data_IF_194989811555
#
_entry.id   IF_194989811555
#
_cell.length_a   1.000
_cell.length_b   1.000
_cell.length_c   1.000
_cell.angle_alpha   90.00
_cell.angle_beta   90.00
_cell.angle_gamma   90.00
#
_symmetry.space_group_name_H-M   'P 1'
#
loop_
_entity.id
_entity.type
_entity.pdbx_description
1 polymer ?
#
# COMPACT_ATOMS: atom_id res chain seq x y z
N UNK A 1 18.43 1.55 -5.70
CA UNK A 1 17.18 2.43 -5.98
C UNK A 1 17.47 3.59 -4.79
N UNK A 2 16.86 4.68 -5.56
CA UNK A 2 16.89 6.00 -5.03
C UNK A 2 15.42 6.52 -4.25
N UNK A 3 15.42 6.07 -3.22
CA UNK A 3 14.21 6.46 -2.27
C UNK A 3 13.02 8.05 -2.63
N UNK A 4 14.09 9.00 -2.81
CA UNK A 4 13.71 10.56 -3.01
C UNK A 4 13.55 10.43 -4.28
N UNK A 5 14.24 10.05 -5.35
CA UNK A 5 13.06 9.66 -6.51
C UNK A 5 12.34 8.89 -6.93
N UNK A 6 12.34 7.62 -5.93
CA UNK A 6 10.76 6.90 -5.96
C UNK A 6 9.38 7.35 -4.97
N UNK A 7 9.97 8.04 -4.28
CA UNK A 7 8.86 9.04 -3.53
C UNK A 7 8.73 10.04 -4.38
N UNK A 8 8.89 11.07 -5.01
CA UNK A 8 8.73 12.01 -5.98
C UNK A 8 7.75 11.25 -7.38
N UNK A 9 7.91 10.39 -7.79
CA UNK A 9 7.48 9.34 -9.08
C UNK A 9 6.31 9.00 -8.34
N UNK A 10 5.68 9.26 -7.30
CA UNK A 10 4.49 7.85 -6.86
C UNK A 10 3.77 8.73 -5.89
N UNK A 11 4.34 9.71 -5.15
CA UNK A 11 3.21 10.91 -4.20
C UNK A 11 2.41 11.11 -4.94
N UNK A 12 1.04 11.11 -4.32
CA UNK A 12 -0.11 11.71 -4.83
C UNK A 12 -0.45 13.29 -3.45
N UNK A 13 -0.88 14.07 -4.15
CA UNK A 13 -1.61 14.78 -3.38
C UNK A 13 -2.74 14.83 -1.98
N UNK A 14 -3.38 13.75 -2.37
CA UNK A 14 -4.41 13.07 -1.70
C UNK A 14 -3.88 11.89 -0.61
N UNK A 15 -2.54 11.57 -0.82
CA UNK A 15 -2.04 10.74 0.49
C UNK A 15 -1.03 11.05 1.27
N UNK A 16 -1.43 10.43 2.58
CA UNK A 16 -1.15 11.07 3.48
C UNK A 16 0.27 11.33 3.84
N UNK A 17 0.92 10.45 3.35
CA UNK A 17 2.30 10.90 2.70
C UNK A 17 2.76 12.23 2.51
N UNK A 18 2.01 12.57 1.39
CA UNK A 18 2.27 14.37 0.60
C UNK A 18 2.70 15.19 1.67
N UNK A 19 2.03 15.01 3.24
CA UNK A 19 2.56 16.38 4.39
C UNK A 19 3.67 16.11 4.58
N UNK A 20 4.91 15.41 3.98
CA UNK A 20 6.24 15.38 4.35
C UNK A 20 6.95 16.30 2.52
N UNK A 21 5.97 16.40 1.78
CA UNK A 21 6.49 16.50 0.81
C UNK A 21 7.74 17.76 0.55
N UNK A 22 7.25 18.83 1.21
CA UNK A 22 8.73 20.26 1.33
C UNK A 22 9.61 19.40 2.24
N UNK A 23 9.63 18.91 3.44
CA UNK A 23 10.47 18.23 4.26
C UNK A 23 11.65 17.28 3.22
N UNK A 24 10.84 16.76 2.80
CA UNK A 24 12.19 15.99 1.69
C UNK A 24 12.47 16.60 0.96
N UNK A 25 11.77 17.20 0.24
CA UNK A 25 12.02 18.43 -0.90
C UNK A 25 13.46 18.96 -0.47
N UNK A 26 13.56 19.43 0.56
CA UNK A 26 14.54 20.79 1.02
C UNK A 26 15.33 20.01 1.66
N UNK A 27 15.35 18.50 1.96
CA UNK A 27 16.18 18.01 2.87
C UNK A 27 17.87 18.80 2.74
N UNK A 28 18.31 18.72 1.80
CA UNK A 28 19.69 18.51 1.18
C UNK A 28 20.15 20.69 1.31
N UNK A 29 18.58 20.99 1.61
CA UNK A 29 19.06 22.59 1.65
C UNK A 29 19.27 23.64 3.38
N UNK A 30 19.81 24.59 2.97
CA UNK A 30 19.81 25.81 4.18
C UNK A 30 19.15 26.86 4.39
N UNK A 31 18.43 27.13 4.45
CA UNK A 31 18.00 28.41 4.76
C UNK A 31 18.73 29.46 5.37
N UNK A 32 18.93 30.42 4.22
CA UNK A 32 20.17 31.66 5.30
C UNK A 32 19.58 32.98 4.59
N UNK A 33 19.86 33.83 5.65
CA UNK A 33 18.45 35.00 5.75
C UNK A 33 19.20 35.79 4.64
N UNK A 34 20.50 35.70 4.27
CA UNK A 34 21.21 36.74 3.57
C UNK A 34 21.48 36.08 2.15
N UNK A 35 21.33 34.64 1.66
CA UNK A 35 21.69 34.52 0.88
C UNK A 35 20.12 33.43 0.14
N UNK A 36 19.35 33.79 0.76
CA UNK A 36 18.39 32.53 0.48
C UNK A 36 18.54 30.99 0.42
N UNK A 37 18.10 30.25 -0.09
CA UNK A 37 18.11 28.34 0.34
C UNK A 37 19.03 28.48 -0.88
N UNK A 38 20.15 27.50 0.01
CA UNK A 38 21.16 27.27 -0.25
C UNK A 38 21.51 25.60 -0.30
N UNK A 39 22.01 24.30 -1.44
CA UNK A 39 21.94 23.28 -1.25
C UNK A 39 23.42 23.14 -0.29
N UNK A 40 23.36 22.62 0.72
CA UNK A 40 24.66 22.47 1.56
C UNK A 40 25.21 21.03 1.58
N UNK A 41 24.32 20.33 1.22
CA UNK A 41 24.36 18.62 1.86
C UNK A 41 23.52 17.86 0.60
N UNK A 42 24.61 16.73 0.69
CA UNK A 42 24.78 15.92 -0.29
C UNK A 42 24.46 14.26 0.13
N UNK A 43 22.89 14.56 0.89
CA UNK A 43 22.10 13.07 1.38
C UNK A 43 21.64 12.16 0.26
N UNK A 44 22.02 11.34 0.46
CA UNK A 44 21.30 10.06 -0.86
C UNK A 44 20.70 9.14 -0.08
N UNK A 45 19.81 8.45 -0.24
CA UNK A 45 18.59 7.53 -0.12
C UNK A 45 18.40 5.97 -0.60
N UNK A 46 19.18 5.41 -0.90
CA UNK A 46 19.75 4.56 -1.09
C UNK A 46 19.29 3.16 -0.66
N UNK A 47 18.44 2.30 -1.41
CA UNK A 47 18.40 0.83 -0.55
C UNK A 47 18.34 -0.06 -2.09
N UNK A 48 18.87 -1.58 -2.21
CA UNK A 48 19.06 -2.47 -2.80
C UNK A 48 17.26 -2.62 -3.20
N UNK A 49 16.52 -3.35 -2.27
CA UNK A 49 15.43 -3.83 -1.86
C UNK A 49 14.97 -3.76 -0.54
N UNK A 50 13.64 -4.57 -0.39
CA UNK A 50 12.76 -4.05 0.55
C UNK A 50 13.43 -4.70 1.84
N UNK A 51 14.12 -5.66 1.77
CA UNK A 51 14.47 -6.48 2.95
C UNK A 51 15.78 -5.26 3.65
N UNK A 52 16.63 -4.64 2.60
CA UNK A 52 17.15 -3.38 3.17
C UNK A 52 16.68 -2.92 3.62
N UNK A 53 15.45 -2.29 3.16
CA UNK A 53 14.37 -1.17 3.76
C UNK A 53 14.23 -1.14 5.08
N UNK A 54 13.62 -2.81 5.06
CA UNK A 54 13.02 -3.14 6.62
C UNK A 54 14.59 -3.10 7.54
N UNK A 55 15.80 -3.07 7.39
CA UNK A 55 17.00 -2.98 8.16
C UNK A 55 17.20 -1.77 8.69
N UNK A 56 16.52 -1.04 7.34
CA UNK A 56 17.02 0.69 7.48
C UNK A 56 15.75 0.90 8.59
N UNK A 57 14.60 0.64 8.50
CA UNK A 57 13.68 0.79 9.28
C UNK A 57 13.62 0.47 10.84
N UNK A 58 14.36 -0.66 11.22
CA UNK A 58 14.88 -1.45 12.53
C UNK A 58 16.54 -0.19 13.54
N UNK A 59 16.78 0.23 11.84
CA UNK A 59 17.81 0.86 12.40
C UNK A 59 17.29 1.99 13.02
N UNK A 60 16.51 2.51 12.51
CA UNK A 60 16.08 3.99 12.82
C UNK A 60 14.89 4.04 13.78
N UNK A 61 14.43 2.61 14.24
CA UNK A 61 13.68 2.79 15.56
C UNK A 61 14.82 2.37 16.73
N UNK A 62 15.81 2.15 16.45
CA UNK A 62 16.95 1.52 17.87
C UNK A 62 16.94 2.97 18.77
N UNK A 63 17.35 2.77 20.32
CA UNK A 63 17.11 3.12 21.39
C UNK A 63 18.21 4.75 21.41
N UNK A 64 19.51 4.41 20.60
CA UNK A 64 20.46 5.22 20.24
C UNK A 64 19.97 6.04 18.98
N UNK A 65 19.16 6.02 18.21
CA UNK A 65 18.67 7.29 17.27
C UNK A 65 17.90 8.21 17.71
N UNK A 66 18.52 9.50 17.30
CA UNK A 66 17.40 10.60 18.01
C UNK A 66 17.57 11.41 15.99
N UNK A 67 15.94 11.99 15.95
CA UNK A 67 15.58 12.98 15.52
C UNK A 67 15.61 14.22 14.73
N UNK A 68 16.77 14.93 15.74
CA UNK A 68 17.37 15.95 15.44
C UNK A 68 17.53 16.53 14.01
N UNK A 69 18.29 15.88 13.41
CA UNK A 69 19.02 16.27 12.39
C UNK A 69 17.55 15.63 11.10
N UNK A 70 18.30 16.22 9.79
CA UNK A 70 16.96 16.28 8.88
C UNK A 70 17.40 14.70 8.38
N UNK A 71 18.28 14.20 7.91
CA UNK A 71 18.58 12.99 7.57
C UNK A 71 17.44 12.10 8.02
N UNK A 72 17.98 12.11 9.65
CA UNK A 72 17.43 10.84 9.80
C UNK A 72 15.79 11.15 9.36
N UNK A 73 15.10 11.93 9.86
CA UNK A 73 13.71 12.74 9.53
C UNK A 73 13.49 12.31 7.93
N UNK A 74 14.24 12.30 6.82
CA UNK A 74 14.04 12.03 5.99
C UNK A 74 13.95 10.54 5.85
N UNK A 75 14.99 10.14 5.82
CA UNK A 75 15.28 8.33 6.18
C UNK A 75 13.72 7.38 6.34
N UNK A 76 13.51 8.06 7.76
CA UNK A 76 12.36 7.38 7.97
C UNK A 76 11.11 7.60 7.56
N UNK A 77 10.48 8.93 6.34
CA UNK A 77 9.67 9.30 5.96
C UNK A 77 9.65 8.44 4.43
N UNK A 78 10.94 8.45 4.42
CA UNK A 78 10.92 7.80 2.76
C UNK A 78 10.84 6.05 2.91
N UNK A 79 11.31 5.55 3.87
CA UNK A 79 11.22 4.11 4.31
C UNK A 79 9.84 4.19 4.20
N UNK A 80 8.72 4.40 5.48
CA UNK A 80 7.77 4.01 5.97
C UNK A 80 7.10 4.28 4.75
N UNK A 81 7.09 5.17 3.97
CA UNK A 81 6.67 5.48 2.06
C UNK A 81 6.51 4.03 1.40
N UNK A 82 7.80 3.81 1.17
CA UNK A 82 8.47 2.99 0.07
C UNK A 82 7.88 1.40 0.58
N UNK A 83 8.23 1.05 1.87
CA UNK A 83 7.59 0.16 2.80
C UNK A 83 5.64 -0.02 2.39
N UNK A 84 4.99 0.96 2.74
CA UNK A 84 3.29 1.35 2.85
C UNK A 84 3.29 1.15 1.39
N UNK A 85 4.42 1.56 0.37
CA UNK A 85 3.73 1.22 -1.20
C UNK A 85 4.07 0.00 -1.94
N UNK A 86 4.96 -1.11 -1.40
CA UNK A 86 5.49 -2.24 -1.52
C UNK A 86 4.28 -3.21 -0.76
N UNK A 87 3.26 -2.79 -0.22
CA UNK A 87 1.92 -3.28 0.36
C UNK A 87 2.65 -4.03 1.64
N UNK A 88 3.78 -3.51 2.77
CA UNK A 88 4.17 -3.79 3.90
C UNK A 88 3.22 -3.35 4.77
N UNK A 89 3.04 -4.20 6.11
CA UNK A 89 2.47 -3.82 7.26
C UNK A 89 3.64 -4.41 8.63
N UNK A 90 3.34 -3.84 9.29
CA UNK A 90 4.19 -4.03 10.77
C UNK A 90 2.94 -4.51 11.52
N UNK A 91 2.92 -5.77 11.89
CA UNK A 91 1.66 -6.80 12.78
C UNK A 91 1.25 -5.65 14.42
N UNK A 92 2.44 -6.01 14.76
CA UNK A 92 2.47 -4.70 16.27
C UNK A 92 2.07 -3.83 15.78
N UNK A 93 2.08 -2.75 14.66
CA UNK A 93 1.93 -1.75 14.45
C UNK A 93 1.29 -1.25 12.51
N UNK A 94 0.12 -1.56 12.89
CA UNK A 94 -0.32 -1.95 11.12
C UNK A 94 -0.59 -0.50 10.64
N UNK A 95 -0.64 0.71 10.91
CA UNK A 95 -0.69 2.10 10.56
C UNK A 95 0.53 2.87 10.59
N UNK A 96 1.72 2.42 10.74
CA UNK A 96 2.78 3.02 11.08
C UNK A 96 3.13 3.77 10.03
N UNK A 97 3.28 2.59 8.92
CA UNK A 97 4.18 2.80 7.65
C UNK A 97 2.54 3.58 6.27
N UNK A 98 1.46 3.18 7.07
CA UNK A 98 0.13 4.06 5.94
C UNK A 98 0.56 5.20 6.23
N UNK A 99 0.86 5.30 8.18
CA UNK A 99 0.60 7.12 8.53
C UNK A 99 1.66 7.42 9.66
N UNK A 100 2.80 7.56 9.42
CA UNK A 100 3.43 7.65 10.28
C UNK A 100 3.39 8.98 11.03
N UNK A 101 3.81 8.95 12.16
CA UNK A 101 4.14 10.45 12.72
C UNK A 101 4.44 11.75 12.50
N UNK A 102 4.01 12.38 12.97
CA UNK A 102 5.29 14.03 12.35
C UNK A 102 6.30 13.67 12.43
N UNK A 103 5.95 13.64 14.09
CA UNK A 103 7.36 13.83 15.08
C UNK A 103 8.02 12.06 14.98
N UNK A 104 9.12 11.43 13.70
CA UNK A 104 9.01 10.23 14.33
C UNK A 104 9.71 9.88 15.82
N UNK A 105 9.81 10.32 16.86
CA UNK A 105 10.14 9.93 18.03
C UNK A 105 9.02 9.43 18.80
N UNK A 106 7.74 10.02 18.48
CA UNK A 106 6.38 9.89 18.95
C UNK A 106 6.23 8.00 18.61
N UNK A 107 6.46 7.81 17.56
CA UNK A 107 6.57 6.29 17.28
C UNK A 107 7.99 5.47 17.93
N UNK A 108 8.68 5.68 17.56
CA UNK A 108 10.02 5.47 17.76
C UNK A 108 10.70 4.85 19.32
N UNK A 109 10.45 5.59 19.92
CA UNK A 109 10.34 5.96 21.08
C UNK A 109 8.84 5.88 22.37
N UNK A 110 7.83 6.86 21.94
CA UNK A 110 6.38 6.35 22.60
C UNK A 110 6.14 5.31 22.16
N UNK A 111 5.57 4.85 21.31
CA UNK A 111 4.68 4.11 20.63
C UNK A 111 5.42 2.84 21.19
N UNK A 112 6.56 2.35 20.74
CA UNK A 112 7.28 1.50 20.80
C UNK A 112 7.53 0.74 22.59
N UNK A 113 7.78 2.50 23.26
CA UNK A 113 8.03 1.78 24.84
C UNK A 113 6.51 1.87 25.19
N UNK A 114 5.56 2.04 24.93
CA UNK A 114 3.63 1.88 25.19
C UNK A 114 3.50 0.46 24.71
N UNK A 115 3.97 0.27 24.39
CA UNK A 115 4.01 -1.44 23.87
C UNK A 115 4.63 -2.28 24.61
N UNK A 116 5.86 -2.08 25.00
CA UNK A 116 6.58 -2.81 25.65
C UNK A 116 6.36 -2.83 26.91
N UNK A 117 5.79 -1.57 27.51
CA UNK A 117 4.66 -1.59 28.58
C UNK A 117 3.83 -2.36 28.84
N UNK A 118 2.84 -2.30 27.69
CA UNK A 118 1.43 -3.52 27.89
C UNK A 118 1.57 -4.34 28.02
N UNK A 119 2.80 -5.29 27.29
CA UNK A 119 3.39 -6.38 27.20
C UNK A 119 4.13 -6.82 28.88
N UNK A 120 3.95 -5.71 29.79
CA UNK A 120 4.46 -6.09 30.99
C UNK A 120 6.29 -6.69 31.09
N UNK A 121 7.05 -6.15 30.09
CA UNK A 121 8.34 -6.01 29.53
C UNK A 121 9.05 -4.74 30.18
N UNK A 122 8.32 -3.90 31.29
CA UNK A 122 9.10 -2.70 31.80
C UNK A 122 9.20 -3.01 33.21
N UNK A 123 10.48 -2.43 33.86
CA UNK A 123 10.84 -2.34 35.43
C UNK A 123 10.11 -1.18 36.00
N UNK A 124 8.81 -1.19 36.77
CA UNK A 124 8.31 -0.28 37.25
C UNK A 124 7.76 1.17 35.97
N UNK A 125 7.67 1.10 35.13
CA UNK A 125 7.33 1.64 34.11
C UNK A 125 8.23 2.20 33.06
N UNK A 126 9.45 1.76 33.41
CA UNK A 126 10.74 2.00 32.85
C UNK A 126 11.25 0.82 32.15
N UNK A 127 11.14 0.63 30.92
CA UNK A 127 11.81 0.63 29.67
C UNK A 127 13.37 0.46 29.55
N UNK A 128 14.12 -0.60 29.65
CA UNK A 128 15.42 -0.84 29.42
C UNK A 128 16.05 -0.69 27.80
N UNK A 129 16.80 0.18 27.14
CA UNK A 129 17.32 -0.33 25.87
C UNK A 129 17.51 -1.57 25.64
N UNK A 130 17.90 -2.68 26.42
CA UNK A 130 18.18 -4.05 25.64
C UNK A 130 16.61 -4.61 25.62
N UNK A 131 15.52 -4.58 26.17
CA UNK A 131 14.23 -4.83 25.68
C UNK A 131 13.40 -3.96 24.33
N UNK A 132 14.12 -2.87 24.38
CA UNK A 132 13.76 -1.49 23.40
C UNK A 132 14.74 -2.51 21.75
N UNK A 133 15.52 -2.70 22.13
CA UNK A 133 16.25 -3.27 20.84
C UNK A 133 15.96 -4.72 20.56
N UNK A 134 15.79 -5.62 21.86
CA UNK A 134 15.00 -6.91 21.27
C UNK A 134 13.57 -6.67 20.67
N UNK A 135 12.56 -6.20 21.10
CA UNK A 135 11.53 -5.64 20.64
C UNK A 135 11.51 -5.26 19.07
N UNK A 136 12.41 -4.41 18.60
CA UNK A 136 12.35 -3.94 17.30
C UNK A 136 13.20 -4.53 16.29
N UNK A 137 13.85 -5.44 16.85
CA UNK A 137 14.47 -7.02 16.00
C UNK A 137 13.24 -7.89 15.96
N UNK A 138 12.40 -7.75 16.75
CA UNK A 138 11.36 -8.78 16.79
C UNK A 138 10.44 -8.38 15.84
N UNK A 139 10.35 -6.92 15.08
CA UNK A 139 9.26 -6.32 14.46
C UNK A 139 8.66 -7.14 13.38
N UNK A 140 7.57 -7.80 13.28
CA UNK A 140 6.91 -8.67 12.15
C UNK A 140 6.24 -7.69 10.79
N UNK A 141 7.36 -7.57 9.88
CA UNK A 141 6.67 -7.29 8.36
C UNK A 141 6.00 -8.12 7.79
N UNK A 142 4.89 -8.12 7.60
CA UNK A 142 3.87 -9.00 6.56
C UNK A 142 3.94 -8.16 4.89
N UNK A 143 3.45 -8.56 4.19
CA UNK A 143 3.03 -7.99 2.96
C UNK A 143 1.36 -8.80 3.26
N UNK A 144 0.55 -7.27 2.77
CA UNK A 144 -0.74 -7.15 2.82
C UNK A 144 -0.88 -8.16 1.99
N UNK A 145 -1.62 -9.50 2.29
CA UNK A 145 -2.55 -10.62 1.01
C UNK A 145 -3.24 -10.03 -0.35
N UNK A 146 -3.25 -8.76 -0.44
CA UNK A 146 -3.75 -8.08 -1.42
C UNK A 146 -2.85 -7.13 -2.43
N UNK A 147 -1.90 -7.46 -2.32
CA UNK A 147 -0.94 -6.45 -2.94
C UNK A 147 -0.34 -6.55 -4.98
N UNK A 148 -1.62 -6.50 -5.41
CA UNK A 148 -1.63 -5.83 -6.55
C UNK A 148 -1.45 -4.66 -7.31
N UNK A 149 -0.76 -4.23 -7.12
CA UNK A 149 -0.52 -2.59 -7.46
C UNK A 149 -1.88 -2.22 -8.38
N UNK A 150 -2.50 -1.64 -8.47
CA UNK A 150 -3.35 -0.97 -9.71
C UNK A 150 -2.75 0.39 -9.92
N UNK A 151 -2.52 -0.12 -11.49
CA UNK A 151 -2.02 1.03 -12.28
C UNK A 151 -3.14 2.68 -11.80
N UNK A 152 -2.66 3.71 -12.22
CA UNK A 152 -3.55 4.77 -12.22
C UNK A 152 -4.64 4.37 -12.85
N UNK A 153 -4.40 4.16 -14.15
CA UNK A 153 -5.39 4.16 -15.34
C UNK A 153 -6.28 3.50 -14.92
N UNK A 154 -6.00 2.28 -14.03
CA UNK A 154 -6.99 1.10 -13.68
C UNK A 154 -7.63 2.22 -12.60
N UNK A 155 -7.48 2.60 -11.81
CA UNK A 155 -8.43 3.39 -10.66
C UNK A 155 -9.13 4.02 -10.81
N UNK A 156 -8.37 5.09 -12.14
CA UNK A 156 -9.40 6.12 -12.75
C UNK A 156 -10.14 5.12 -13.59
N UNK A 157 -10.35 4.01 -13.74
CA UNK A 157 -11.83 3.45 -14.32
C UNK A 157 -12.60 2.76 -13.32
N UNK A 158 -11.80 2.19 -12.26
CA UNK A 158 -13.12 2.30 -11.41
C UNK A 158 -13.84 3.58 -10.59
N UNK A 159 -13.29 4.58 -10.65
CA UNK A 159 -13.68 5.88 -10.14
C UNK A 159 -14.85 6.26 -11.42
N UNK A 160 -14.58 6.02 -12.95
CA UNK A 160 -15.98 6.32 -13.71
C UNK A 160 -16.64 5.48 -13.72
N UNK A 161 -16.69 4.51 -13.11
CA UNK A 161 -17.93 3.64 -13.21
C UNK A 161 -18.96 3.13 -11.76
N UNK A 162 -17.91 3.93 -10.72
CA UNK A 162 -18.46 3.88 -9.16
C UNK A 162 -18.89 4.98 -8.71
N UNK A 163 -20.15 4.98 -8.36
CA UNK A 163 -21.30 5.86 -8.32
C UNK A 163 -20.80 7.06 -6.79
N UNK A 164 -19.89 6.22 -6.01
CA UNK A 164 -19.48 6.83 -4.51
C UNK A 164 -18.08 7.54 -4.40
N UNK A 165 -17.50 7.58 -5.92
CA UNK A 165 -16.01 8.48 -5.96
C UNK A 165 -14.71 7.99 -4.80
N UNK A 166 -15.64 7.07 -4.10
CA UNK A 166 -14.62 6.23 -3.01
C UNK A 166 -13.44 5.18 -3.46
N UNK A 167 -11.70 5.62 -3.07
CA UNK A 167 -10.76 5.06 -3.63
C UNK A 167 -11.00 3.62 -3.73
N UNK A 168 -10.58 2.44 -4.80
CA UNK A 168 -10.75 1.02 -4.61
C UNK A 168 -10.20 0.96 -3.78
N UNK A 169 -9.17 0.95 -3.57
CA UNK A 169 -8.32 0.54 -1.93
C UNK A 169 -8.91 0.63 -0.43
N UNK A 170 -9.84 1.92 -0.78
CA UNK A 170 -10.75 2.15 0.99
C UNK A 170 -12.24 1.43 0.77
N UNK A 171 -12.51 0.57 0.01
CA UNK A 171 -13.48 -0.33 -0.21
C UNK A 171 -13.67 -1.51 0.63
N UNK A 172 -14.72 -2.12 1.38
CA UNK A 172 -14.91 -3.10 2.16
C UNK A 172 -14.18 -4.52 0.58
N UNK A 173 -13.84 -5.90 1.55
CA UNK A 173 -13.57 -6.56 0.65
C UNK A 173 -14.79 -7.13 -0.16
N UNK A 174 -16.36 -7.38 0.16
CA UNK A 174 -17.08 -7.31 -0.74
C UNK A 174 -17.19 -6.59 -1.95
N UNK A 175 -17.24 -5.00 -1.54
CA UNK A 175 -17.63 -3.88 -2.59
C UNK A 175 -16.63 -3.84 -3.50
N UNK A 176 -14.94 -4.67 -2.97
CA UNK A 176 -13.82 -4.49 -4.20
C UNK A 176 -14.22 -5.66 -4.98
N UNK A 177 -14.89 -6.80 -4.98
CA UNK A 177 -15.62 -7.55 -5.62
C UNK A 177 -17.25 -7.23 -6.51
N UNK A 178 -17.77 -6.44 -6.04
CA UNK A 178 -18.60 -6.28 -6.71
C UNK A 178 -17.98 -5.04 -7.99
N UNK A 179 -17.13 -4.18 -7.59
CA UNK A 179 -16.80 -3.27 -8.32
C UNK A 179 -16.10 -3.79 -8.68
N UNK A 180 -15.16 -4.71 -8.91
CA UNK A 180 -14.09 -5.27 -9.89
C UNK A 180 -15.39 -6.32 -11.25
N UNK A 181 -16.17 -7.23 -10.72
CA UNK A 181 -17.41 -7.42 -11.47
C UNK A 181 -17.84 -6.52 -12.41
N UNK A 182 -18.01 -5.19 -12.11
CA UNK A 182 -18.81 -4.07 -12.78
C UNK A 182 -17.81 -3.77 -13.53
N UNK A 183 -16.36 -3.29 -13.54
CA UNK A 183 -15.65 -3.22 -14.11
C UNK A 183 -15.02 -4.26 -15.53
N UNK A 184 -15.08 -5.21 -15.45
CA UNK A 184 -15.01 -6.30 -16.17
C UNK A 184 -16.02 -6.71 -17.10
N UNK A 185 -17.20 -6.08 -16.95
CA UNK A 185 -18.95 -5.98 -17.44
C UNK A 185 -18.51 -4.84 -18.31
N UNK A 186 -17.81 -3.43 -17.56
CA UNK A 186 -18.04 -2.17 -18.73
C UNK A 186 -16.76 -2.63 -19.65
N UNK A 187 -15.58 -3.06 -19.43
CA UNK A 187 -14.62 -3.13 -20.31
C UNK A 187 -14.62 -4.04 -21.53
N UNK A 188 -15.61 -4.99 -21.59
CA UNK A 188 -16.30 -6.14 -22.09
C UNK A 188 -17.21 -6.31 -23.30
N UNK A 189 -18.14 -5.25 -22.70
CA UNK A 189 -19.80 -4.56 -23.13
C UNK A 189 -19.02 -3.56 -24.01
N UNK A 190 -19.42 -3.59 -25.17
CA UNK A 190 -19.48 -3.12 -26.40
C UNK A 190 -20.54 -2.90 -27.44
N UNK A 191 -21.26 -1.98 -27.59
CA UNK A 191 -22.60 -2.22 -28.14
C UNK A 191 -23.51 -3.26 -27.80
N UNK A 192 -23.81 -3.24 -26.63
CA UNK A 192 -24.33 -4.09 -25.38
C UNK A 192 -24.36 -5.75 -25.50
N UNK A 193 -22.84 -6.26 -26.62
CA UNK A 193 -22.67 -7.45 -26.25
C UNK A 193 -21.16 -7.39 -25.94
N UNK A 194 -20.80 -8.34 -25.47
CA UNK A 194 -19.91 -8.85 -25.04
C UNK A 194 -18.77 -9.44 -26.37
N UNK A 195 -17.68 -8.45 -26.00
CA UNK A 195 -16.03 -8.50 -26.84
C UNK A 195 -15.66 -9.78 -26.93
N UNK A 196 -15.05 -10.51 -27.25
CA UNK A 196 -13.74 -11.69 -27.07
C UNK A 196 -12.57 -11.14 -27.17
N UNK A 197 -11.72 -11.55 -26.54
CA UNK A 197 -10.33 -10.76 -26.57
C UNK A 197 -9.37 -11.92 -26.89
N UNK A 198 -8.42 -11.70 -27.64
CA UNK A 198 -7.26 -12.78 -27.51
C UNK A 198 -6.41 -13.27 -26.27
N UNK A 199 -6.86 -13.61 -25.41
CA UNK A 199 -6.28 -13.84 -24.15
C UNK A 199 -5.48 -15.12 -24.19
N UNK A 200 -5.36 -15.80 -25.15
CA UNK A 200 -3.83 -16.55 -25.48
C UNK A 200 -2.39 -15.63 -25.44
N UNK A 201 -2.29 -14.45 -26.87
CA UNK A 201 -1.71 -13.76 -27.21
C UNK A 201 -0.53 -13.05 -25.64
N UNK A 202 -1.20 -13.06 -24.41
CA UNK A 202 -0.92 -12.44 -23.59
C UNK A 202 -0.68 -13.18 -22.16
N UNK A 203 -1.76 -14.10 -22.05
CA UNK A 203 -2.05 -14.74 -20.68
C UNK A 203 -1.96 -16.63 -21.04
N UNK A 204 -1.72 -16.78 -21.90
CA UNK A 204 -1.91 -18.46 -22.42
C UNK A 204 -3.10 -18.59 -21.59
N UNK A 205 -2.90 -19.92 -21.35
CA UNK A 205 -3.87 -21.04 -21.16
C UNK A 205 -4.58 -20.25 -19.32
N UNK A 206 -3.92 -19.34 -18.57
CA UNK A 206 -4.43 -19.11 -17.62
C UNK A 206 -5.74 -18.11 -17.58
N UNK A 207 -5.89 -17.55 -18.33
CA UNK A 207 -6.97 -16.82 -18.51
C UNK A 207 -7.40 -16.84 -19.87
N UNK A 208 -8.83 -16.97 -19.81
CA UNK A 208 -9.68 -17.05 -21.29
C UNK A 208 -11.20 -16.36 -20.88
N UNK A 209 -11.99 -16.23 -22.06
CA UNK A 209 -13.17 -15.86 -22.19
C UNK A 209 -13.86 -16.90 -21.43
N UNK A 210 -14.11 -17.98 -21.05
CA UNK A 210 -14.85 -18.80 -20.49
C UNK A 210 -14.44 -18.91 -18.78
N UNK A 211 -13.20 -18.64 -18.20
CA UNK A 211 -12.11 -18.11 -17.25
C UNK A 211 -12.94 -16.84 -16.71
N UNK A 212 -13.05 -15.88 -17.06
CA UNK A 212 -13.25 -14.50 -17.03
C UNK A 212 -15.07 -14.30 -16.80
N UNK A 213 -16.11 -15.42 -17.85
CA UNK A 213 -17.54 -15.42 -17.65
C UNK A 213 -17.34 -16.33 -16.08
N UNK A 214 -16.75 -17.28 -16.08
CA UNK A 214 -16.90 -18.32 -14.61
C UNK A 214 -16.58 -17.34 -13.59
N UNK A 215 -15.44 -16.51 -13.11
CA UNK A 215 -15.00 -15.22 -12.24
C UNK A 215 -16.12 -14.37 -12.07
N UNK A 216 -16.72 -14.10 -13.09
CA UNK A 216 -17.65 -13.03 -13.20
C UNK A 216 -19.48 -13.40 -12.62
N UNK A 217 -19.31 -15.00 -13.16
CA UNK A 217 -20.75 -15.38 -12.53
C UNK A 217 -20.38 -15.53 -11.20
N UNK A 218 -19.45 -16.00 -10.83
CA UNK A 218 -19.18 -16.57 -9.31
C UNK A 218 -19.32 -14.96 -8.41
N UNK A 219 -18.98 -13.98 -8.82
CA UNK A 219 -18.65 -12.76 -8.16
C UNK A 219 -20.12 -11.75 -8.60
N UNK A 220 -21.19 -12.56 -8.69
CA UNK A 220 -22.48 -12.13 -9.03
C UNK A 220 -23.27 -11.19 -7.51
N UNK A 221 -22.71 -12.41 -6.92
CA UNK A 221 -23.85 -12.70 -5.81
C UNK A 221 -23.30 -11.22 -4.40
N UNK A 222 -21.84 -10.54 -4.92
CA UNK A 222 -21.60 -9.32 -4.10
C UNK A 222 -22.57 -8.27 -4.67
N UNK A 223 -22.74 -8.25 -5.85
CA UNK A 223 -23.68 -7.26 -6.15
C UNK A 223 -25.02 -6.73 -5.74
N UNK A 224 -25.53 -7.98 -5.71
CA UNK A 224 -26.91 -8.05 -5.31
C UNK A 224 -27.58 -8.06 -4.10
N UNK A 225 -28.37 -7.74 -3.03
CA UNK A 225 -28.67 -7.75 -1.58
C UNK A 225 -29.54 -8.97 -1.47
N UNK A 226 -30.29 -9.88 -2.34
CA UNK A 226 -31.19 -10.69 -2.44
C UNK A 226 -30.92 -11.68 -1.34
N UNK A 227 -32.52 -12.15 -0.97
CA UNK A 227 -31.53 -13.51 0.24
C UNK A 227 -31.04 -14.64 -0.10
N UNK A 228 -31.01 -14.70 -1.36
CA UNK A 228 -30.12 -15.93 -2.00
C UNK A 228 -28.35 -15.89 -2.25
N UNK A 229 -28.72 -14.06 -2.33
CA UNK A 229 -26.95 -13.85 -2.46
C UNK A 229 -26.23 -13.60 -1.56
N UNK A 230 -27.14 -12.98 -0.18
CA UNK A 230 -26.48 -12.93 0.69
C UNK A 230 -26.24 -14.12 1.63
N UNK A 231 -27.12 -15.45 1.39
CA UNK A 231 -26.58 -16.76 1.48
C UNK A 231 -25.33 -17.27 0.45
N UNK A 232 -25.64 -16.89 -0.66
CA UNK A 232 -24.04 -17.49 -1.41
C UNK A 232 -23.06 -16.69 -1.14
N UNK A 233 -22.69 -15.42 -0.40
CA UNK A 233 -21.60 -14.64 0.18
C UNK A 233 -21.23 -15.54 1.43
N UNK A 234 -22.21 -16.04 2.37
CA UNK A 234 -21.81 -16.48 3.70
C UNK A 234 -21.07 -18.07 2.95
N UNK A 235 -20.70 -18.65 2.35
CA UNK A 235 -20.11 -19.57 1.60
C UNK A 235 -18.56 -19.32 1.48
N UNK A 236 -18.39 -18.21 1.11
CA UNK A 236 -16.91 -18.03 1.23
C UNK A 236 -16.42 -17.08 1.94
N UNK A 237 -15.33 -17.72 2.82
CA UNK A 237 -14.50 -17.21 4.14
C UNK A 237 -13.58 -16.01 3.03
N UNK A 238 -12.94 -15.04 4.29
CA UNK A 238 -12.34 -13.89 3.95
C UNK A 238 -10.76 -14.52 3.27
N UNK A 239 -10.04 -15.21 3.09
CA UNK A 239 -9.36 -15.89 2.63
C UNK A 239 -9.42 -16.32 1.30
N UNK A 240 -11.19 -16.65 0.73
CA UNK A 240 -11.26 -16.61 -0.77
C UNK A 240 -11.70 -15.47 -1.27
N UNK A 241 -12.20 -14.27 -0.48
CA UNK A 241 -12.85 -13.39 -1.30
C UNK A 241 -11.59 -12.35 -1.25
N UNK A 242 -10.26 -12.27 -0.57
CA UNK A 242 -9.34 -11.87 -0.75
C UNK A 242 -8.39 -12.34 -1.95
N UNK A 243 -8.50 -13.81 -1.82
CA UNK A 243 -7.92 -14.33 -3.49
C UNK A 243 -8.72 -14.05 -4.88
N UNK A 244 -9.89 -13.65 -4.64
CA UNK A 244 -10.79 -13.32 -5.36
C UNK A 244 -10.58 -11.93 -6.29
N UNK A 245 -10.61 -11.27 -5.19
CA UNK A 245 -9.96 -9.63 -5.36
C UNK A 245 -8.21 -9.61 -6.34
N UNK A 246 -7.77 -10.36 -5.57
CA UNK A 246 -6.16 -10.53 -6.67
C UNK A 246 -6.74 -10.61 -7.54
N UNK A 247 -6.85 -11.92 -8.06
CA UNK A 247 -7.91 -13.03 -9.13
C UNK A 247 -8.19 -11.77 -10.46
N UNK A 248 -9.29 -10.68 -9.74
CA UNK A 248 -9.83 -10.30 -10.27
C UNK A 248 -9.28 -8.40 -11.26
N UNK A 249 -8.05 -8.55 -9.88
CA UNK A 249 -7.45 -7.59 -10.48
C UNK A 249 -6.10 -7.95 -11.69
N UNK A 250 -5.92 -9.08 -11.23
CA UNK A 250 -5.47 -9.38 -12.56
C UNK A 250 -6.19 -9.81 -13.99
N UNK A 251 -7.13 -10.20 -13.94
CA UNK A 251 -8.08 -10.10 -15.21
C UNK A 251 -8.46 -8.79 -15.36
N UNK A 252 -8.60 -7.67 -15.14
CA UNK A 252 -8.29 -6.28 -15.20
C UNK A 252 -7.61 -5.99 -16.30
N UNK A 253 -6.28 -6.41 -15.48
CA UNK A 253 -4.77 -5.66 -16.70
C UNK A 253 -4.58 -6.28 -17.54
N UNK A 254 -5.29 -7.59 -17.31
CA UNK A 254 -5.29 -8.65 -18.92
C UNK A 254 -6.53 -7.91 -19.58
N UNK A 255 -7.50 -7.73 -19.73
CA UNK A 255 -8.60 -6.91 -20.58
C UNK A 255 -7.84 -5.64 -20.98
N UNK A 256 -7.33 -5.20 -19.60
CA UNK A 256 -7.05 -3.64 -20.01
C UNK A 256 -6.03 -3.91 -21.00
N UNK A 257 -4.80 -4.77 -20.42
CA UNK A 257 -3.76 -4.65 -21.42
C UNK A 257 -4.22 -4.84 -22.99
N UNK A 258 -5.42 -5.89 -22.98
CA UNK A 258 -5.43 -6.22 -24.32
C UNK A 258 -6.39 -5.49 -25.44
N UNK A 259 -6.81 -4.35 -24.73
CA UNK A 259 -7.77 -3.62 -25.32
C UNK A 259 -7.52 -2.59 -25.70
N UNK A 260 -5.76 -2.05 -25.46
CA UNK A 260 -4.52 -1.19 -25.04
C UNK A 260 -3.70 -1.63 -26.19
N UNK A 261 -3.38 -2.73 -26.38
CA UNK A 261 -2.82 -3.23 -27.96
C UNK A 261 -3.33 -2.53 -29.33
N UNK A 262 -2.62 -1.91 -30.24
CA UNK A 262 -2.99 -1.78 -31.47
C UNK A 262 -3.63 -2.75 -32.69
#
# INVERSE_FOLDING_TARGET
MELKEFYFQNIQETEYHYRFYESIKNVNKIHNIFSGEMEVNDYVFEVYDAEEAIIKFRELCQPEVYFEDKEKKCWFYLVTYYLYKMGYEIKEFPRVLARPPVDPSDFTYGDIRNRIIAQGDDDNGTVRYAVRRKFVASLTFEIKSNHIEIDDMINQKFIEISNRQASFNNMSTDEKLAEIANLIENLLKKDKKFITLDYYNLCFEYISDDIVASYRRKMHCFRHATDEAIEERKMYSEEHKNFFVDYGLTIIKAIYTLKSLP
#
